data_IF_757568209950
#
_entry.id   IF_757568209950
#
_cell.length_a   1.000
_cell.length_b   1.000
_cell.length_c   1.000
_cell.angle_alpha   90.00
_cell.angle_beta   90.00
_cell.angle_gamma   90.00
#
_symmetry.space_group_name_H-M   'P 1'
#
loop_
_entity.id
_entity.type
_entity.pdbx_description
1 polymer ?
#
# COMPACT_ATOMS: atom_id res chain seq x y z
N UNK A 1 9.27 6.22 28.26
CA UNK A 1 10.43 5.03 28.17
C UNK A 1 11.93 5.72 28.33
N UNK A 2 12.91 5.32 28.69
CA UNK A 2 13.98 6.13 29.13
C UNK A 2 15.07 5.20 28.22
N UNK A 3 15.45 6.24 26.91
CA UNK A 3 16.48 6.13 26.11
C UNK A 3 17.70 5.91 26.35
N UNK A 4 17.78 4.16 25.81
CA UNK A 4 19.52 4.14 26.51
C UNK A 4 20.44 4.84 25.84
N UNK A 5 21.62 5.56 25.73
CA UNK A 5 22.05 6.07 25.68
C UNK A 5 23.10 5.10 24.32
N UNK A 6 23.08 5.81 23.37
CA UNK A 6 23.94 5.04 22.11
C UNK A 6 25.24 4.71 22.45
N UNK A 7 26.45 4.96 23.40
CA UNK A 7 27.38 4.65 23.78
C UNK A 7 27.27 3.33 24.37
N UNK A 8 26.05 3.34 25.09
CA UNK A 8 26.04 2.10 26.41
C UNK A 8 26.29 0.93 24.98
N UNK A 9 25.14 0.78 24.54
CA UNK A 9 25.26 -0.14 23.08
C UNK A 9 26.50 -0.70 22.66
N UNK A 10 27.36 0.54 22.60
CA UNK A 10 28.71 -0.17 21.36
C UNK A 10 29.64 -1.03 22.73
N UNK A 11 29.95 -0.75 23.62
CA UNK A 11 30.56 -1.10 24.96
C UNK A 11 30.07 -2.74 24.85
N UNK A 12 28.94 -2.64 25.04
CA UNK A 12 28.34 -4.22 25.68
C UNK A 12 27.19 -4.58 25.01
N UNK A 13 27.59 -4.89 23.39
CA UNK A 13 26.66 -5.66 22.30
C UNK A 13 26.33 -6.86 22.46
N UNK A 14 26.59 -7.82 23.55
CA UNK A 14 26.47 -8.60 24.00
C UNK A 14 25.48 -8.91 24.32
N UNK A 15 25.46 -8.23 25.63
CA UNK A 15 24.45 -7.94 26.82
C UNK A 15 23.52 -7.32 26.32
N UNK A 16 23.63 -5.90 25.54
CA UNK A 16 22.25 -5.46 25.77
C UNK A 16 21.53 -6.33 24.25
N UNK A 17 22.12 -7.67 23.94
CA UNK A 17 21.50 -8.33 22.39
C UNK A 17 20.47 -9.54 23.48
N UNK A 18 21.23 -9.72 24.70
CA UNK A 18 20.55 -10.96 25.59
C UNK A 18 19.52 -9.97 26.32
N UNK A 19 19.36 -8.86 26.83
CA UNK A 19 18.45 -8.03 27.54
C UNK A 19 17.39 -8.30 26.62
N UNK A 20 17.39 -7.69 25.39
CA UNK A 20 16.84 -7.61 24.35
C UNK A 20 15.86 -8.60 23.83
N UNK A 21 16.54 -9.67 23.87
CA UNK A 21 16.14 -11.35 23.89
C UNK A 21 15.36 -11.50 24.46
N UNK A 22 15.52 -11.41 25.57
CA UNK A 22 14.91 -11.67 27.28
C UNK A 22 13.76 -11.09 27.39
N UNK A 23 13.35 -9.59 26.69
CA UNK A 23 12.56 -8.80 26.82
C UNK A 23 11.56 -9.52 26.19
N UNK A 24 12.17 -9.14 24.65
CA UNK A 24 11.32 -9.93 23.94
C UNK A 24 10.62 -11.17 23.77
N UNK A 25 11.55 -12.35 24.45
CA UNK A 25 10.45 -13.39 24.78
C UNK A 25 9.77 -13.60 25.80
N UNK A 26 10.18 -12.72 26.80
CA UNK A 26 8.93 -12.07 27.88
C UNK A 26 7.52 -12.02 27.25
N UNK A 27 7.59 -10.53 26.03
CA UNK A 27 6.31 -10.07 25.71
C UNK A 27 5.43 -11.01 24.60
N UNK A 28 6.86 -12.22 24.07
CA UNK A 28 5.80 -13.17 23.35
C UNK A 28 5.24 -14.01 23.55
N UNK A 29 5.77 -14.62 25.10
CA UNK A 29 5.11 -15.58 26.00
C UNK A 29 3.60 -15.81 25.45
N UNK A 30 3.03 -15.03 26.31
CA UNK A 30 1.35 -15.06 25.91
C UNK A 30 1.17 -16.26 24.57
N UNK A 31 1.63 -15.08 23.16
CA UNK A 31 1.64 -16.23 22.23
C UNK A 31 1.89 -17.05 22.04
N UNK A 32 3.18 -17.18 22.28
CA UNK A 32 3.99 -18.81 22.38
C UNK A 32 3.20 -19.94 23.22
N UNK A 33 2.56 -19.60 24.35
CA UNK A 33 1.62 -20.39 25.06
C UNK A 33 -0.04 -20.86 24.20
N UNK A 34 -0.18 -19.82 23.78
CA UNK A 34 -1.43 -20.00 22.56
C UNK A 34 -0.91 -20.49 21.35
N UNK A 35 0.17 -20.33 21.06
CA UNK A 35 0.53 -21.18 19.78
C UNK A 35 1.05 -22.59 20.34
N UNK A 36 0.76 -23.44 21.21
CA UNK A 36 1.28 -24.56 21.84
C UNK A 36 -0.09 -25.20 21.48
N UNK A 37 -1.12 -24.76 21.74
CA UNK A 37 -2.60 -25.44 20.94
C UNK A 37 -3.11 -25.03 20.16
N UNK A 38 -2.17 -24.97 18.53
CA UNK A 38 -2.29 -24.59 17.44
C UNK A 38 -2.30 -26.39 16.81
N UNK A 39 -3.87 -26.65 15.83
CA UNK A 39 -4.29 -28.20 15.60
C UNK A 39 -4.09 -27.89 14.23
N UNK A 40 -4.10 -29.02 13.61
CA UNK A 40 -4.73 -29.28 11.93
C UNK A 40 -6.12 -29.51 12.21
N UNK A 41 -6.94 -28.09 11.17
CA UNK A 41 -8.36 -28.68 10.98
C UNK A 41 -8.31 -29.99 10.51
N UNK A 42 -9.08 -30.97 10.12
CA UNK A 42 -9.53 -31.83 8.91
C UNK A 42 -10.85 -31.30 8.48
N UNK A 43 -12.13 -30.49 8.73
CA UNK A 43 -13.56 -29.87 8.77
C UNK A 43 -13.18 -28.51 7.48
N UNK A 44 -13.56 -28.50 6.42
CA UNK A 44 -14.07 -27.27 5.89
C UNK A 44 -12.56 -26.49 5.60
N UNK A 45 -13.23 -25.46 5.36
CA UNK A 45 -11.71 -24.06 5.56
C UNK A 45 -11.92 -23.31 6.43
N UNK A 46 -10.65 -23.62 6.88
CA UNK A 46 -10.04 -23.23 8.40
C UNK A 46 -9.35 -22.43 8.32
N UNK A 47 -9.46 -20.88 7.92
CA UNK A 47 -8.12 -19.94 7.83
C UNK A 47 -7.80 -18.92 8.67
N UNK A 48 -6.34 -18.87 9.22
CA UNK A 48 -6.17 -18.04 10.42
C UNK A 48 -4.97 -16.76 9.33
N UNK A 49 -5.65 -15.60 10.13
CA UNK A 49 -4.69 -14.60 9.18
C UNK A 49 -3.42 -14.10 10.08
N UNK A 50 -2.37 -14.26 9.72
CA UNK A 50 -0.99 -13.71 10.47
C UNK A 50 -0.95 -11.92 10.62
N UNK A 51 -1.79 -11.66 11.50
CA UNK A 51 -1.78 -10.66 11.36
C UNK A 51 -0.76 -10.00 13.14
N UNK A 52 -0.41 -8.52 13.47
CA UNK A 52 0.09 -8.07 14.69
C UNK A 52 -0.61 -8.73 16.02
N UNK A 53 -1.44 -9.16 16.03
CA UNK A 53 -2.69 -9.34 17.28
C UNK A 53 -2.58 -10.90 17.02
N UNK A 54 -1.70 -12.22 15.81
CA UNK A 54 -2.10 -12.95 15.88
C UNK A 54 -2.22 -13.78 17.64
N UNK A 55 -2.82 -14.55 18.33
CA UNK A 55 -4.09 -15.59 17.45
C UNK A 55 -5.07 -15.00 17.08
N UNK A 56 -5.41 -13.74 17.78
CA UNK A 56 -6.78 -12.95 17.57
C UNK A 56 -6.84 -12.99 16.42
N UNK A 57 -8.50 -12.48 15.69
CA UNK A 57 -8.87 -12.44 14.77
C UNK A 57 -7.95 -10.50 13.90
N UNK A 58 -7.40 -10.56 12.89
CA UNK A 58 -7.14 -9.32 12.28
C UNK A 58 -8.37 -8.02 12.90
N UNK A 59 -7.67 -6.55 12.93
CA UNK A 59 -8.42 -5.61 14.00
C UNK A 59 -9.68 -5.18 12.97
N UNK A 60 -10.59 -4.50 13.36
CA UNK A 60 -11.95 -4.20 12.36
C UNK A 60 -12.11 -2.60 11.84
N UNK A 61 -12.71 -2.67 10.89
CA UNK A 61 -12.46 -1.80 9.65
C UNK A 61 -12.06 -0.02 10.50
N UNK A 62 -13.08 -0.11 11.60
CA UNK A 62 -13.22 0.93 13.03
C UNK A 62 -11.57 1.37 13.04
N UNK A 63 -10.69 1.17 12.91
CA UNK A 63 -9.39 1.23 13.52
C UNK A 63 -8.42 1.53 12.48
N UNK A 64 -7.42 2.49 12.69
CA UNK A 64 -6.55 2.64 11.81
C UNK A 64 -5.92 1.61 11.09
N UNK A 65 -5.94 1.39 9.78
CA UNK A 65 -4.97 0.23 9.70
C UNK A 65 -4.57 0.60 7.96
N UNK A 66 -2.93 -0.04 8.01
CA UNK A 66 -2.56 0.26 7.05
C UNK A 66 -2.88 -0.77 5.97
N UNK A 67 -2.88 -0.24 4.55
CA UNK A 67 -3.51 -0.72 3.26
C UNK A 67 -2.89 -2.39 3.04
N UNK A 68 -2.08 -2.84 3.95
CA UNK A 68 -1.67 -4.61 4.15
C UNK A 68 -2.66 -5.14 5.32
N UNK A 69 -3.06 -4.51 6.21
CA UNK A 69 -4.16 -4.84 7.33
C UNK A 69 -5.47 -5.00 6.58
N UNK A 70 -5.60 -3.95 5.84
CA UNK A 70 -7.46 -3.52 5.41
C UNK A 70 -7.55 -4.93 4.59
N UNK A 71 -6.74 -5.27 3.83
CA UNK A 71 -7.05 -7.11 2.97
C UNK A 71 -7.31 -7.98 4.35
N UNK A 72 -6.87 -7.80 5.30
CA UNK A 72 -7.15 -8.61 6.22
C UNK A 72 -8.09 -8.29 7.07
N UNK A 73 -8.97 -7.79 7.41
CA UNK A 73 -10.00 -7.42 7.27
C UNK A 73 -10.85 -7.54 6.63
N UNK A 74 -11.08 -7.56 5.57
CA UNK A 74 -11.76 -7.91 4.08
C UNK A 74 -11.89 -9.61 3.82
N UNK A 75 -10.52 -10.02 4.21
CA UNK A 75 -10.68 -11.31 4.16
C UNK A 75 -11.53 -12.48 5.25
N UNK A 76 -11.02 -11.33 6.84
CA UNK A 76 -11.89 -12.13 7.73
C UNK A 76 -13.20 -11.88 7.95
N UNK A 77 -13.69 -10.91 7.56
CA UNK A 77 -15.20 -10.61 7.43
C UNK A 77 -15.80 -11.45 6.63
N UNK A 78 -15.31 -12.14 5.49
CA UNK A 78 -16.00 -13.34 4.54
C UNK A 78 -15.69 -14.40 4.58
N UNK A 79 -14.16 -14.81 5.71
CA UNK A 79 -13.67 -15.93 5.88
C UNK A 79 -13.46 -15.79 7.26
N UNK A 80 -14.06 -16.11 8.16
CA UNK A 80 -14.16 -15.88 9.80
C UNK A 80 -12.72 -16.44 9.94
N UNK A 81 -11.82 -15.60 10.69
CA UNK A 81 -10.82 -15.97 11.72
C UNK A 81 -10.73 -17.19 12.34
N UNK A 82 -9.69 -18.39 12.34
CA UNK A 82 -10.41 -19.88 13.10
C UNK A 82 -8.74 -19.58 13.96
N UNK A 83 -9.03 -20.15 15.32
CA UNK A 83 -8.22 -21.11 15.89
C UNK A 83 -8.88 -21.52 17.63
N UNK A 84 -7.61 -22.38 17.76
CA UNK A 84 -6.44 -23.05 17.43
C UNK A 84 -6.80 -24.46 16.09
N UNK A 85 -7.69 -24.42 15.68
CA UNK A 85 -8.48 -25.72 14.73
C UNK A 85 -8.01 -24.42 13.18
N UNK A 86 -6.87 -24.71 12.53
CA UNK A 86 -6.86 -24.34 11.34
C UNK A 86 -6.20 -25.33 10.15
N UNK A 87 -6.40 -25.48 8.84
CA UNK A 87 -5.98 -25.73 7.56
C UNK A 87 -5.02 -25.20 6.60
N UNK A 88 -5.30 -23.92 6.88
CA UNK A 88 -4.85 -22.49 6.22
C UNK A 88 -4.50 -21.24 6.94
N UNK A 89 -3.25 -20.92 6.66
CA UNK A 89 -2.52 -20.00 7.43
C UNK A 89 -1.88 -18.71 6.26
N UNK A 90 -2.73 -17.72 6.51
CA UNK A 90 -3.14 -16.57 5.34
C UNK A 90 -1.76 -14.88 5.95
N UNK A 91 -0.84 -15.03 5.68
CA UNK A 91 0.17 -13.75 5.66
C UNK A 91 0.20 -12.58 4.64
N UNK A 92 -0.08 -11.43 4.61
CA UNK A 92 0.52 -10.17 3.96
C UNK A 92 1.89 -9.84 4.56
N UNK A 93 2.87 -9.42 3.50
CA UNK A 93 4.01 -9.61 4.11
C UNK A 93 4.95 -8.25 4.39
N UNK A 94 3.66 -7.27 4.05
CA UNK A 94 3.67 -6.10 4.53
C UNK A 94 2.95 -6.20 6.03
N UNK A 95 3.00 -7.11 6.69
CA UNK A 95 1.92 -7.24 8.04
C UNK A 95 2.73 -7.88 9.20
N UNK A 96 3.88 -7.54 9.73
CA UNK A 96 4.90 -7.63 10.39
C UNK A 96 3.72 -8.70 11.76
N UNK A 97 4.13 -9.73 12.17
CA UNK A 97 3.85 -10.15 13.56
C UNK A 97 5.37 -10.87 14.43
N UNK A 98 5.37 -9.86 15.36
CA UNK A 98 7.07 -10.26 16.24
C UNK A 98 7.76 -12.29 16.18
N UNK A 99 6.43 -12.84 16.05
CA UNK A 99 6.79 -14.72 15.63
C UNK A 99 6.60 -15.40 14.43
N UNK A 100 6.56 -14.08 13.41
CA UNK A 100 5.95 -14.83 12.03
C UNK A 100 6.56 -15.82 11.48
N UNK A 101 7.66 -16.26 11.30
CA UNK A 101 8.66 -16.72 11.17
C UNK A 101 8.63 -18.19 11.98
N UNK A 102 7.93 -18.16 13.46
CA UNK A 102 8.32 -19.22 14.28
C UNK A 102 6.62 -20.14 14.19
N UNK A 103 5.90 -18.98 13.71
CA UNK A 103 4.29 -19.70 13.47
C UNK A 103 4.28 -20.06 11.85
N UNK A 104 4.94 -19.77 11.13
CA UNK A 104 4.70 -20.05 9.43
C UNK A 104 5.86 -21.87 9.59
N UNK A 105 7.03 -21.39 10.47
CA UNK A 105 7.96 -23.06 10.57
C UNK A 105 6.44 -23.97 11.25
N UNK A 106 6.20 -23.53 12.20
CA UNK A 106 5.36 -24.20 12.87
C UNK A 106 3.90 -25.18 11.95
N UNK A 107 3.33 -23.97 11.17
CA UNK A 107 1.98 -24.34 10.56
C UNK A 107 2.33 -25.25 9.25
N UNK A 108 3.97 -25.29 8.50
CA UNK A 108 4.84 -26.39 7.89
C UNK A 108 4.89 -27.79 7.89
N UNK A 109 5.39 -27.82 9.35
CA UNK A 109 5.59 -28.93 10.17
C UNK A 109 4.45 -29.74 10.37
N UNK A 110 3.17 -28.68 10.52
CA UNK A 110 1.76 -29.50 11.53
C UNK A 110 1.55 -29.73 9.95
N UNK A 111 2.08 -29.79 8.68
CA UNK A 111 0.91 -29.89 7.78
C UNK A 111 -0.25 -28.66 7.31
N UNK A 112 0.10 -27.52 7.69
CA UNK A 112 -1.03 -26.93 7.40
C UNK A 112 -0.59 -25.64 5.89
N UNK A 113 -1.14 -25.52 5.27
CA UNK A 113 -0.99 -24.89 3.90
C UNK A 113 -1.02 -23.06 3.77
N UNK A 114 0.02 -22.82 3.60
CA UNK A 114 0.28 -21.57 3.30
C UNK A 114 0.24 -20.45 2.20
N UNK A 115 -0.46 -19.73 2.77
CA UNK A 115 -0.57 -18.38 1.51
C UNK A 115 0.08 -17.30 1.93
N UNK A 116 1.00 -16.54 1.33
CA UNK A 116 1.54 -15.26 1.05
C UNK A 116 1.49 -14.44 0.29
N UNK A 117 0.44 -13.15 0.61
CA UNK A 117 0.28 -12.09 -0.70
C UNK A 117 1.41 -11.12 -0.22
N UNK A 118 2.03 -11.06 -1.11
CA UNK A 118 3.53 -10.48 -1.54
C UNK A 118 3.11 -9.02 -1.82
N UNK A 119 3.56 -8.20 -0.98
CA UNK A 119 3.59 -6.88 -1.50
C UNK A 119 4.58 -6.32 -2.35
N UNK A 120 4.80 -5.08 -2.30
CA UNK A 120 6.07 -4.84 -2.89
C UNK A 120 7.43 -4.67 -2.20
N UNK A 121 8.46 -4.57 -3.25
CA UNK A 121 9.87 -5.22 -2.05
C UNK A 121 10.90 -3.84 -2.23
N UNK A 122 11.41 -3.86 -1.33
CA UNK A 122 12.83 -2.90 -1.37
C UNK A 122 13.98 -2.81 -2.66
N UNK A 123 14.06 -1.99 -2.70
CA UNK A 123 15.07 -1.66 -4.13
C UNK A 123 15.90 -0.48 -4.27
N UNK A 124 17.27 -0.10 -4.93
CA UNK A 124 18.29 1.09 -4.22
C UNK A 124 17.53 2.10 -4.46
N UNK A 125 16.76 2.45 -5.46
CA UNK A 125 15.98 3.61 -6.18
C UNK A 125 14.76 3.94 -4.76
N UNK A 126 14.08 2.99 -4.12
CA UNK A 126 13.54 3.13 -3.02
C UNK A 126 13.97 3.64 -1.31
N UNK A 127 15.28 2.39 -1.22
CA UNK A 127 15.74 2.56 0.16
C UNK A 127 16.95 2.63 0.29
N UNK A 128 17.91 2.89 -0.50
CA UNK A 128 19.36 3.30 -0.81
C UNK A 128 20.17 1.83 -0.85
N UNK A 129 20.77 1.65 -0.03
CA UNK A 129 21.95 0.67 0.81
C UNK A 129 20.63 -0.07 1.48
N UNK A 130 19.89 0.00 2.08
CA UNK A 130 19.12 -1.05 2.85
C UNK A 130 18.34 -1.66 2.34
N UNK A 131 18.05 -1.91 1.36
CA UNK A 131 17.27 -2.62 0.41
C UNK A 131 17.80 -3.97 0.95
N UNK A 132 18.57 -4.96 0.60
CA UNK A 132 18.49 -6.04 0.95
C UNK A 132 18.27 -6.35 2.33
N UNK A 133 18.46 -5.32 3.52
CA UNK A 133 18.75 -6.05 5.16
C UNK A 133 16.61 -5.85 4.99
N UNK A 134 16.32 -4.57 4.36
CA UNK A 134 14.51 -4.24 4.07
C UNK A 134 14.16 -5.74 3.71
N UNK A 135 14.82 -6.53 2.72
CA UNK A 135 14.09 -7.59 2.19
C UNK A 135 14.47 -8.95 3.02
N UNK A 136 14.92 -8.30 3.66
CA UNK A 136 15.74 -9.95 4.58
C UNK A 136 14.29 -10.79 5.28
N UNK A 137 13.54 -10.19 5.83
CA UNK A 137 12.20 -10.96 6.41
C UNK A 137 11.21 -11.08 5.83
N UNK A 138 11.10 -10.73 4.18
CA UNK A 138 10.85 -10.89 3.21
C UNK A 138 10.66 -12.14 2.54
N UNK A 139 12.16 -12.43 1.97
CA UNK A 139 13.01 -13.33 2.00
C UNK A 139 12.26 -14.42 2.47
N UNK A 140 12.74 -14.73 3.89
CA UNK A 140 12.31 -15.81 4.44
C UNK A 140 10.70 -15.99 4.87
N UNK A 141 9.60 -15.06 4.73
CA UNK A 141 7.95 -15.11 4.76
C UNK A 141 7.83 -15.65 3.36
N UNK A 142 8.21 -15.24 2.57
CA UNK A 142 7.86 -15.80 1.10
C UNK A 142 8.29 -17.24 0.64
N UNK A 143 9.30 -17.99 1.47
CA UNK A 143 9.98 -19.06 1.78
C UNK A 143 9.34 -20.15 1.91
N UNK A 144 8.24 -19.51 3.20
CA UNK A 144 7.23 -20.97 3.43
C UNK A 144 5.74 -21.14 2.72
N UNK A 145 5.85 -19.95 1.55
CA UNK A 145 4.87 -20.43 0.73
C UNK A 145 4.20 -21.53 -0.03
N UNK A 146 2.84 -22.08 0.18
CA UNK A 146 2.40 -22.96 -0.58
C UNK A 146 1.92 -22.20 -1.70
N UNK A 147 1.49 -21.04 -1.71
CA UNK A 147 0.95 -20.24 -2.51
C UNK A 147 1.14 -18.71 -2.68
N UNK A 148 1.51 -18.22 -3.68
CA UNK A 148 2.05 -16.86 -3.52
C UNK A 148 0.78 -15.89 -4.58
N UNK A 149 0.14 -14.94 -3.87
CA UNK A 149 -0.39 -13.92 -3.73
C UNK A 149 0.16 -12.55 -4.66
N UNK A 150 0.31 -12.06 -6.29
CA UNK A 150 0.91 -10.62 -6.03
C UNK A 150 0.21 -9.50 -6.12
N UNK A 151 0.11 -8.46 -5.58
CA UNK A 151 -0.83 -7.25 -5.62
C UNK A 151 -0.70 -6.69 -7.63
N UNK A 152 0.09 -7.11 -8.13
CA UNK A 152 0.72 -6.09 -9.44
C UNK A 152 1.38 -7.10 -10.16
N UNK A 153 1.85 -6.82 -11.50
CA UNK A 153 2.98 -7.99 -12.12
C UNK A 153 4.25 -6.87 -11.94
N UNK A 154 4.45 -6.06 -11.50
CA UNK A 154 5.72 -5.39 -10.84
C UNK A 154 5.73 -5.98 -9.28
N UNK A 155 5.01 -6.15 -9.00
CA UNK A 155 5.26 -6.91 -7.47
C UNK A 155 5.74 -8.26 -7.39
N UNK A 156 5.15 -8.74 -8.53
CA UNK A 156 5.86 -10.24 -9.35
C UNK A 156 7.50 -10.03 -9.93
N UNK A 157 7.56 -9.20 -10.52
CA UNK A 157 9.04 -8.88 -11.22
C UNK A 157 9.75 -8.60 -9.89
N UNK A 158 9.60 -7.68 -9.37
CA UNK A 158 10.42 -7.07 -8.43
C UNK A 158 10.55 -7.67 -6.58
N UNK A 159 9.62 -8.83 -6.56
CA UNK A 159 10.13 -9.83 -6.10
C UNK A 159 11.13 -10.98 -6.83
N UNK A 160 10.80 -11.41 -7.74
CA UNK A 160 11.85 -12.16 -8.60
C UNK A 160 13.14 -11.91 -8.64
N UNK A 161 13.64 -10.43 -9.12
CA UNK A 161 14.93 -9.52 -8.94
C UNK A 161 15.29 -9.65 -7.70
N UNK A 162 14.71 -9.32 -6.41
CA UNK A 162 15.14 -8.86 -5.34
C UNK A 162 15.10 -10.06 -4.46
N UNK A 163 14.08 -10.94 -4.07
CA UNK A 163 13.89 -11.64 -3.37
C UNK A 163 13.79 -13.10 -3.19
N UNK A 164 13.85 -13.56 -4.71
CA UNK A 164 14.11 -15.24 -5.13
C UNK A 164 13.28 -15.95 -4.83
N UNK A 165 11.26 -15.53 -4.76
CA UNK A 165 10.50 -16.09 -4.38
C UNK A 165 10.82 -18.03 -4.74
N UNK A 166 10.30 -18.79 -3.65
CA UNK A 166 10.45 -20.06 -4.03
C UNK A 166 9.80 -20.45 -6.04
N UNK A 167 9.53 -21.59 -6.18
CA UNK A 167 8.95 -21.91 -7.51
C UNK A 167 7.97 -22.68 -7.04
N UNK A 168 6.38 -22.46 -6.71
CA UNK A 168 5.20 -22.39 -6.21
C UNK A 168 4.03 -22.19 -7.43
N UNK A 169 2.81 -22.47 -7.23
CA UNK A 169 1.71 -21.59 -7.96
C UNK A 169 1.39 -20.65 -7.30
N UNK A 170 1.46 -19.81 -8.47
CA UNK A 170 1.07 -18.12 -8.01
C UNK A 170 0.12 -17.47 -8.59
N UNK A 171 -0.34 -16.44 -8.51
CA UNK A 171 -1.10 -15.16 -9.06
C UNK A 171 -1.35 -13.99 -8.55
N UNK A 172 -1.63 -12.90 -9.69
CA UNK A 172 -1.66 -11.87 -9.53
C UNK A 172 -3.51 -11.34 -9.24
N UNK A 173 -3.62 -10.84 -8.25
CA UNK A 173 -4.84 -10.48 -7.63
C UNK A 173 -4.66 -8.85 -7.08
N UNK A 174 -5.15 -8.39 -7.70
CA UNK A 174 -5.20 -6.52 -7.37
C UNK A 174 -5.69 -6.23 -5.76
N UNK A 175 -5.16 -5.51 -5.26
CA UNK A 175 -5.72 -5.17 -4.02
C UNK A 175 -7.20 -4.62 -4.30
N UNK A 176 -8.12 -5.03 -3.54
CA UNK A 176 -9.60 -4.83 -3.32
C UNK A 176 -9.92 -2.74 -2.93
N UNK A 177 -10.99 -2.41 -3.68
CA UNK A 177 -11.92 -1.66 -3.29
C UNK A 177 -13.23 -1.98 -2.94
N UNK A 178 -13.86 -0.69 -1.93
CA UNK A 178 -15.54 -0.88 -1.17
C UNK A 178 -16.09 -0.02 -2.63
N UNK A 179 -16.15 -0.85 -3.88
CA UNK A 179 -16.74 0.23 -4.83
C UNK A 179 -17.80 0.79 -4.12
N UNK A 180 -18.91 0.61 -3.45
CA UNK A 180 -20.49 1.06 -2.60
C UNK A 180 -20.12 1.82 -1.63
N UNK A 181 -18.72 2.23 -0.73
CA UNK A 181 -18.32 2.99 -0.02
C UNK A 181 -17.68 4.24 -0.72
N UNK A 182 -16.55 4.12 -1.78
CA UNK A 182 -16.29 4.52 -2.82
C UNK A 182 -17.26 4.74 -4.42
N UNK A 183 -17.92 5.78 -4.42
CA UNK A 183 -19.11 5.33 -5.00
C UNK A 183 -19.37 6.70 -5.61
N UNK A 184 -19.58 7.36 -6.86
CA UNK A 184 -19.96 8.43 -7.69
C UNK A 184 -20.69 9.40 -7.11
N UNK A 185 -21.80 8.38 -6.36
CA UNK A 185 -23.45 8.98 -5.82
C UNK A 185 -22.76 9.62 -4.90
N UNK A 186 -21.55 9.76 -3.80
CA UNK A 186 -21.44 10.29 -2.88
C UNK A 186 -20.31 11.21 -2.73
N UNK A 187 -20.50 11.99 -4.27
CA UNK A 187 -20.08 12.91 -4.68
C UNK A 187 -20.71 14.06 -4.09
N UNK A 188 -20.16 15.70 -3.36
CA UNK A 188 -20.58 16.91 -3.09
C UNK A 188 -19.99 17.08 -4.74
N UNK A 189 -20.89 18.40 -5.49
CA UNK A 189 -20.72 19.23 -6.57
C UNK A 189 -19.23 19.48 -6.45
N UNK A 190 -18.59 19.16 -8.11
CA UNK A 190 -17.30 19.36 -8.07
C UNK A 190 -17.09 21.11 -7.80
N UNK A 191 -15.38 21.50 -7.71
CA UNK A 191 -15.37 22.86 -7.13
C UNK A 191 -15.29 23.39 -8.80
N UNK A 192 -15.82 24.85 -9.02
CA UNK A 192 -15.79 25.28 -10.22
C UNK A 192 -13.86 25.33 -10.55
N UNK A 193 -12.85 25.53 -9.84
CA UNK A 193 -12.04 25.68 -10.22
C UNK A 193 -11.28 24.14 -10.15
N UNK A 194 -10.34 24.17 -11.13
CA UNK A 194 -9.50 22.62 -11.59
C UNK A 194 -8.73 22.76 -10.23
N UNK A 195 -8.79 21.53 -9.88
CA UNK A 195 -8.07 21.19 -8.08
C UNK A 195 -7.92 20.02 -8.58
N UNK A 196 -6.27 19.80 -8.30
CA UNK A 196 -5.82 18.69 -8.45
C UNK A 196 -5.75 17.65 -6.54
N UNK A 197 -5.68 16.43 -6.87
CA UNK A 197 -5.41 15.97 -5.48
C UNK A 197 -3.91 15.29 -5.71
N UNK A 198 -3.09 15.45 -4.64
CA UNK A 198 -1.90 14.36 -4.09
C UNK A 198 -2.43 13.77 -2.92
N UNK A 199 -2.38 12.81 -3.12
CA UNK A 199 -3.07 11.95 -2.05
C UNK A 199 -1.83 10.84 -1.13
N UNK A 200 -2.16 10.52 0.16
CA UNK A 200 -1.41 9.78 0.57
C UNK A 200 -0.10 10.62 1.58
N UNK A 201 0.76 9.51 2.22
CA UNK A 201 1.59 10.23 2.71
C UNK A 201 2.66 10.62 1.98
N UNK A 202 2.83 12.01 2.08
CA UNK A 202 4.61 12.27 1.80
C UNK A 202 5.95 12.29 1.95
N UNK A 203 6.30 10.72 2.18
CA UNK A 203 7.12 10.67 2.91
C UNK A 203 8.69 10.84 2.46
N UNK A 204 8.52 11.02 0.49
CA UNK A 204 9.55 11.53 -0.38
C UNK A 204 9.13 12.72 -0.65
N UNK A 205 10.20 13.57 -0.63
CA UNK A 205 9.66 15.02 -0.70
C UNK A 205 9.78 15.67 -2.40
N UNK A 206 10.32 14.60 -3.19
CA UNK A 206 10.38 14.62 -4.87
C UNK A 206 8.59 14.70 -5.15
N UNK A 207 7.63 14.05 -4.03
CA UNK A 207 6.85 13.74 -4.77
C UNK A 207 6.14 14.51 -4.36
N UNK A 208 5.65 15.79 -3.22
CA UNK A 208 5.41 17.27 -3.36
C UNK A 208 6.09 18.26 -4.23
N UNK A 209 7.54 18.14 -4.31
CA UNK A 209 7.80 18.88 -4.88
C UNK A 209 7.34 19.36 -6.83
N UNK A 210 7.70 17.67 -7.18
CA UNK A 210 6.81 17.18 -8.84
C UNK A 210 5.59 17.97 -8.57
N UNK A 211 4.92 17.88 -7.78
CA UNK A 211 3.25 17.97 -8.18
C UNK A 211 3.31 19.55 -7.91
N UNK A 212 4.44 20.45 -6.92
CA UNK A 212 3.98 21.40 -6.69
C UNK A 212 4.67 22.45 -8.01
N UNK A 213 5.88 21.92 -8.69
CA UNK A 213 6.29 22.29 -9.85
C UNK A 213 4.86 21.85 -11.13
N UNK A 214 4.47 20.67 -11.32
CA UNK A 214 3.45 20.18 -12.13
C UNK A 214 2.38 21.31 -12.07
N UNK A 215 1.77 21.95 -10.83
CA UNK A 215 0.76 23.32 -10.45
C UNK A 215 1.60 24.29 -10.84
N UNK A 216 2.38 24.96 -10.07
CA UNK A 216 3.15 26.03 -11.61
C UNK A 216 2.92 26.03 -12.92
N UNK A 217 3.66 24.74 -13.83
CA UNK A 217 3.33 25.11 -15.11
C UNK A 217 1.77 25.15 -15.28
N UNK A 218 0.65 24.23 -14.87
CA UNK A 218 -0.49 24.07 -15.38
C UNK A 218 -0.75 25.73 -15.17
N UNK A 219 -0.24 26.66 -14.22
CA UNK A 219 -0.96 27.89 -14.02
C UNK A 219 -0.78 28.98 -15.45
N UNK A 220 0.38 28.07 -16.38
CA UNK A 220 0.03 28.94 -17.53
C UNK A 220 -1.01 29.00 -18.36
N UNK A 221 -1.71 27.93 -18.46
CA UNK A 221 -3.04 27.53 -18.89
C UNK A 221 -4.32 27.77 -18.23
N UNK A 222 -4.50 27.38 -16.85
CA UNK A 222 -5.07 27.52 -15.64
C UNK A 222 -5.19 28.10 -14.48
N UNK A 223 -4.46 29.43 -14.83
CA UNK A 223 -3.85 30.34 -13.55
C UNK A 223 -4.86 30.22 -12.39
N UNK A 224 -5.67 29.98 -11.94
CA UNK A 224 -6.53 30.01 -10.91
C UNK A 224 -7.00 28.19 -10.40
N UNK A 225 -5.54 27.23 -11.20
CA UNK A 225 -6.00 25.66 -10.44
C UNK A 225 -5.28 25.76 -9.52
N UNK A 226 -5.54 24.64 -8.32
CA UNK A 226 -5.42 24.45 -7.01
C UNK A 226 -5.11 22.91 -7.03
N UNK A 227 -4.53 22.14 -5.82
CA UNK A 227 -3.34 21.20 -5.54
C UNK A 227 -4.49 21.25 -4.04
N UNK A 228 -5.05 20.27 -3.62
CA UNK A 228 -5.19 19.20 -1.98
C UNK A 228 -4.14 18.48 -2.07
N UNK A 229 -3.26 18.62 -0.99
CA UNK A 229 -2.34 17.85 -0.34
C UNK A 229 -2.54 17.06 1.07
N UNK A 230 -2.51 15.55 0.53
CA UNK A 230 -3.16 14.98 1.85
C UNK A 230 -2.20 14.70 2.84
N UNK A 231 -2.50 13.54 4.06
CA UNK A 231 -1.50 12.83 5.17
C UNK A 231 -0.12 13.59 5.06
N UNK A 232 0.62 12.70 5.69
CA UNK A 232 1.89 13.47 6.38
C UNK A 232 3.14 13.76 5.21
N UNK A 233 3.89 14.86 5.74
CA UNK A 233 5.09 15.27 4.90
C UNK A 233 6.38 14.32 5.74
N UNK A 234 7.28 14.31 5.27
CA UNK A 234 8.89 13.65 5.72
C UNK A 234 9.25 13.94 7.20
N UNK A 235 9.93 13.31 7.23
CA UNK A 235 10.58 13.58 8.27
C UNK A 235 12.24 13.81 8.17
N UNK A 236 12.43 15.33 9.03
CA UNK A 236 12.39 15.86 10.27
C UNK A 236 10.74 16.62 9.18
N UNK A 237 9.75 16.47 10.44
CA UNK A 237 8.71 17.43 10.14
C UNK A 237 8.70 19.26 9.98
N UNK A 238 9.43 19.52 11.08
CA UNK A 238 9.60 21.01 10.87
C UNK A 238 10.58 21.48 9.55
N UNK A 239 11.56 20.87 9.17
CA UNK A 239 12.71 21.00 8.26
C UNK A 239 11.46 20.84 6.74
N UNK A 240 10.39 19.72 6.45
CA UNK A 240 9.82 19.41 5.67
C UNK A 240 8.58 20.79 5.35
N UNK A 241 7.79 21.03 6.51
CA UNK A 241 7.05 22.62 6.92
C UNK A 241 7.87 23.28 6.21
N UNK A 242 9.35 23.87 7.16
CA UNK A 242 9.99 24.86 6.12
C UNK A 242 10.39 25.09 4.84
N UNK A 243 11.06 23.55 4.43
CA UNK A 243 11.15 23.93 3.04
C UNK A 243 9.93 23.84 2.30
N UNK A 244 8.80 23.23 2.33
CA UNK A 244 7.29 23.32 2.28
C UNK A 244 7.10 24.78 1.84
N UNK A 245 6.92 25.93 3.21
CA UNK A 245 6.68 27.27 3.17
C UNK A 245 7.19 27.83 1.84
N UNK A 246 8.68 27.75 1.96
CA UNK A 246 9.31 28.16 1.26
C UNK A 246 9.06 28.02 -0.07
N UNK A 247 9.56 26.81 -0.74
CA UNK A 247 8.85 26.16 -1.95
C UNK A 247 7.42 26.72 -2.39
N UNK A 248 6.44 27.09 -1.76
CA UNK A 248 5.38 27.46 -2.45
C UNK A 248 5.20 29.42 -2.13
N UNK A 249 6.30 29.97 -1.59
CA UNK A 249 6.12 31.12 -1.53
C UNK A 249 6.78 31.48 -2.92
N UNK A 250 7.89 30.92 -3.34
CA UNK A 250 9.22 30.84 -4.22
C UNK A 250 8.60 30.47 -5.98
N UNK A 251 7.70 29.91 -6.03
CA UNK A 251 6.67 29.29 -6.96
C UNK A 251 4.99 30.44 -7.16
N UNK A 252 4.98 31.54 -5.86
CA UNK A 252 4.02 31.84 -5.90
C UNK A 252 2.47 31.10 -5.87
N UNK A 253 2.70 29.98 -4.74
CA UNK A 253 1.37 28.89 -4.52
C UNK A 253 0.98 28.90 -3.47
N UNK A 254 1.03 29.70 -2.55
CA UNK A 254 0.37 29.69 -1.29
C UNK A 254 -0.82 29.76 -1.24
N UNK A 255 -1.48 30.77 -1.75
CA UNK A 255 -3.15 30.62 -1.91
C UNK A 255 -3.84 29.65 -2.63
N UNK A 256 -2.96 28.68 -3.54
CA UNK A 256 -3.25 27.51 -4.30
C UNK A 256 -3.10 25.86 -3.95
N UNK A 257 -2.66 25.87 -2.84
CA UNK A 257 -2.44 24.65 -1.92
C UNK A 257 -2.98 24.43 -0.71
N UNK A 258 -3.83 23.66 -0.79
CA UNK A 258 -4.33 23.26 0.66
C UNK A 258 -3.42 21.99 1.06
N UNK A 259 -3.13 21.75 2.80
CA UNK A 259 -2.85 21.15 3.65
C UNK A 259 -4.06 20.05 4.52
N UNK A 260 -4.45 18.92 3.93
CA UNK A 260 -5.24 18.77 4.93
C UNK A 260 -4.60 17.20 6.19
N UNK A 261 -3.70 17.03 5.90
CA UNK A 261 -3.53 16.21 7.10
C UNK A 261 -3.72 14.92 6.92
N UNK A 262 -3.59 13.72 7.50
CA UNK A 262 -4.09 12.53 7.84
C UNK A 262 -5.38 12.30 7.67
N UNK A 263 -6.51 11.71 7.58
CA UNK A 263 -7.93 11.65 7.51
C UNK A 263 -7.89 10.16 7.61
N UNK A 264 -9.49 9.44 7.90
CA UNK A 264 -9.84 8.25 7.98
C UNK A 264 -10.48 7.59 6.78
N UNK A 265 -10.26 6.27 6.59
CA UNK A 265 -10.35 5.70 5.18
C UNK A 265 -12.13 5.82 4.54
N UNK A 266 -13.33 6.33 5.89
CA UNK A 266 -14.38 6.16 5.63
C UNK A 266 -14.84 8.15 5.31
N UNK A 267 -13.62 8.93 5.64
CA UNK A 267 -13.76 10.34 5.12
C UNK A 267 -12.92 10.62 3.81
N UNK A 268 -12.31 9.56 3.01
CA UNK A 268 -11.39 9.66 2.03
C UNK A 268 -13.07 9.61 0.76
N UNK A 269 -14.04 9.55 0.55
CA UNK A 269 -14.83 9.68 -0.20
C UNK A 269 -15.11 11.27 -0.61
N UNK A 270 -15.28 11.97 0.61
CA UNK A 270 -15.69 13.10 0.78
C UNK A 270 -14.40 14.19 0.60
N UNK A 271 -13.14 13.70 0.98
CA UNK A 271 -12.08 14.54 0.74
C UNK A 271 -11.59 14.44 -0.55
N UNK A 272 -11.95 13.48 -1.28
CA UNK A 272 -11.13 12.93 -2.81
C UNK A 272 -12.47 13.47 -3.91
N UNK A 273 -13.83 14.10 -3.28
CA UNK A 273 -14.58 14.48 -3.85
C UNK A 273 -14.47 16.27 -4.67
N UNK A 274 -13.62 16.76 -3.51
CA UNK A 274 -13.28 17.91 -3.62
C UNK A 274 -12.59 18.35 -4.70
N UNK A 275 -11.16 17.25 -5.46
CA UNK A 275 -10.85 17.28 -6.61
C UNK A 275 -11.46 16.59 -7.95
N UNK A 276 -10.59 17.38 -8.97
CA UNK A 276 -11.73 16.70 -10.46
C UNK A 276 -10.53 15.58 -10.65
N UNK A 277 -9.44 15.19 -10.30
CA UNK A 277 -8.12 14.22 -10.56
C UNK A 277 -6.88 14.05 -9.72
N UNK A 278 -6.75 12.49 -9.77
CA UNK A 278 -5.59 12.52 -8.58
C UNK A 278 -4.11 12.40 -9.54
N UNK A 279 -3.26 13.13 -8.92
CA UNK A 279 -2.00 13.39 -9.33
C UNK A 279 -1.23 12.45 -8.61
N UNK A 280 -1.25 11.17 -8.97
CA UNK A 280 0.07 10.37 -8.62
C UNK A 280 1.80 10.55 -9.05
N UNK A 281 2.13 10.74 -8.03
CA UNK A 281 3.66 11.24 -8.24
C UNK A 281 4.85 10.43 -7.50
N UNK A 282 4.08 9.67 -7.15
CA UNK A 282 5.50 8.25 -6.74
C UNK A 282 5.74 7.23 -7.87
N UNK A 283 6.82 7.52 -7.62
CA UNK A 283 8.47 6.80 -8.63
C UNK A 283 7.99 5.19 -8.61
N UNK A 284 7.45 4.03 -9.08
CA UNK A 284 8.06 2.79 -9.04
C UNK A 284 6.56 2.59 -7.60
N UNK A 285 5.54 2.93 -7.36
CA UNK A 285 4.42 2.45 -6.15
C UNK A 285 3.96 1.23 -6.97
N UNK A 286 4.11 0.21 -6.14
CA UNK A 286 3.64 -0.93 -6.93
C UNK A 286 2.05 -1.14 -6.61
N UNK A 287 1.60 -1.04 -6.09
CA UNK A 287 -0.17 -1.07 -5.90
C UNK A 287 -0.68 -0.11 -4.95
N UNK A 288 -0.92 1.00 -5.14
CA UNK A 288 -1.52 1.76 -4.18
C UNK A 288 -2.80 2.10 -4.17
N UNK A 289 -3.24 2.04 -2.45
CA UNK A 289 -4.61 1.70 -2.54
C UNK A 289 -5.40 2.67 -2.63
N UNK A 290 -5.16 4.07 -2.94
CA UNK A 290 -5.49 5.09 -3.38
C UNK A 290 -5.78 5.80 -4.35
N UNK A 291 -5.27 4.75 -5.41
CA UNK A 291 -5.32 4.99 -6.78
C UNK A 291 -6.68 3.94 -7.49
N UNK A 292 -6.92 3.09 -6.40
CA UNK A 292 -8.08 2.25 -6.90
C UNK A 292 -9.42 2.71 -6.38
N UNK A 293 -9.45 3.52 -4.69
CA UNK A 293 -10.08 4.39 -4.03
C UNK A 293 -10.42 5.57 -5.40
N UNK A 294 -9.79 6.10 -5.31
CA UNK A 294 -9.84 7.66 -6.75
C UNK A 294 -10.70 6.76 -7.57
N UNK A 295 -10.05 5.75 -8.41
CA UNK A 295 -11.22 5.35 -9.68
C UNK A 295 -12.35 4.80 -9.78
N UNK A 296 -12.49 4.02 -8.30
CA UNK A 296 -14.25 4.23 -8.08
C UNK A 296 -14.77 5.02 -7.60
N UNK A 297 -14.58 5.98 -7.29
CA UNK A 297 -15.24 7.16 -7.60
C UNK A 297 -14.97 7.61 -8.71
N UNK A 298 -14.98 7.23 -9.82
CA UNK A 298 -14.82 7.98 -11.12
C UNK A 298 -13.88 9.44 -11.38
N UNK A 299 -12.85 9.01 -10.10
CA UNK A 299 -11.89 10.05 -10.06
C UNK A 299 -10.46 9.65 -11.66
N UNK A 300 -10.44 10.73 -12.32
CA UNK A 300 -9.54 9.79 -13.67
C UNK A 300 -8.05 10.63 -12.85
N UNK A 301 -6.88 9.57 -13.61
CA UNK A 301 -5.48 9.36 -12.63
C UNK A 301 -4.46 10.13 -13.53
N UNK A 302 -3.23 11.20 -13.30
CA UNK A 302 -2.61 11.48 -13.99
C UNK A 302 -1.17 10.69 -13.13
N UNK A 303 -0.48 9.87 -13.41
CA UNK A 303 0.69 9.26 -13.22
C UNK A 303 2.07 9.10 -13.71
N UNK A 304 2.57 8.68 -13.15
CA UNK A 304 4.01 8.63 -13.66
C UNK A 304 3.94 6.76 -14.48
N UNK A 305 4.43 6.68 -15.87
CA UNK A 305 4.45 5.63 -16.55
C UNK A 305 5.49 4.58 -15.65
N UNK A 306 5.48 3.88 -14.76
CA UNK A 306 6.73 3.31 -13.91
C UNK A 306 5.62 2.59 -12.52
N UNK A 307 6.06 1.73 -12.18
CA UNK A 307 5.42 0.99 -11.48
C UNK A 307 4.32 -0.15 -11.27
N UNK A 308 3.83 -0.44 -10.91
CA UNK A 308 2.18 -1.15 -10.76
C UNK A 308 0.97 0.04 -11.12
N UNK A 309 1.27 1.23 -11.06
CA UNK A 309 0.83 2.04 -11.14
C UNK A 309 0.04 2.05 -12.67
N UNK A 310 0.40 1.91 -13.82
CA UNK A 310 0.21 1.61 -15.46
C UNK A 310 -0.65 0.56 -15.32
N UNK A 311 -0.83 -0.23 -14.95
CA UNK A 311 -1.48 -1.97 -15.11
C UNK A 311 -2.68 -1.56 -14.46
N UNK A 312 -2.86 -0.35 -13.17
CA UNK A 312 -4.03 -0.21 -12.74
C UNK A 312 -4.84 0.76 -13.12
N UNK A 313 -4.10 1.64 -13.75
CA UNK A 313 -4.78 2.95 -14.09
C UNK A 313 -5.24 2.29 -15.80
N UNK A 314 -4.49 1.58 -16.56
CA UNK A 314 -4.75 0.95 -18.04
C UNK A 314 -5.61 2.36 -18.55
N UNK A 315 -6.62 2.55 -19.44
CA UNK A 315 -7.36 3.63 -20.07
C UNK A 315 -7.39 4.69 -19.24
N UNK A 316 -7.76 4.57 -17.79
CA UNK A 316 -8.19 5.27 -16.99
C UNK A 316 -8.21 6.52 -16.48
N UNK A 317 -6.80 6.69 -17.50
CA UNK A 317 -5.81 8.07 -17.07
C UNK A 317 -4.96 8.07 -18.04
N UNK A 318 -3.48 8.95 -17.35
CA UNK A 318 -2.50 9.53 -18.16
C UNK A 318 -1.35 9.15 -17.39
N UNK A 319 -0.38 8.30 -18.09
CA UNK A 319 0.95 8.00 -17.46
C UNK A 319 1.93 9.07 -18.88
N UNK A 320 2.50 9.40 -17.50
CA UNK A 320 3.97 10.09 -18.35
C UNK A 320 5.16 9.54 -17.94
N UNK A 321 5.56 9.28 -19.55
CA UNK A 321 6.95 8.17 -19.26
C UNK A 321 7.79 8.51 -18.66
N UNK A 322 8.57 7.73 -17.70
CA UNK A 322 9.49 7.80 -17.05
C UNK A 322 10.64 6.94 -17.59
N UNK A 323 11.74 6.71 -17.66
CA UNK A 323 12.90 5.44 -17.75
C UNK A 323 12.60 4.71 -16.21
N UNK A 324 12.41 3.67 -16.70
CA UNK A 324 12.23 2.81 -15.30
C UNK A 324 14.01 2.50 -15.11
N UNK A 325 14.23 3.06 -13.71
CA UNK A 325 15.61 2.41 -13.19
C UNK A 325 15.26 2.04 -11.66
N UNK A 326 15.64 0.70 -11.48
CA UNK A 326 15.89 0.20 -9.88
C UNK A 326 16.80 0.55 -8.83
N UNK A 327 17.67 1.55 -9.78
CA UNK A 327 19.18 2.07 -8.92
C UNK A 327 18.69 3.37 -8.99
N UNK A 328 17.75 4.24 -9.09
CA UNK A 328 17.61 5.80 -9.00
C UNK A 328 16.00 5.87 -9.25
N UNK A 329 15.57 7.14 -8.61
CA UNK A 329 14.16 7.54 -9.23
C UNK A 329 14.51 8.66 -10.38
N UNK A 330 14.14 8.31 -11.55
CA UNK A 330 13.99 9.44 -12.51
C UNK A 330 12.76 9.95 -12.47
N UNK A 331 12.11 10.94 -12.55
CA UNK A 331 11.37 12.07 -12.65
C UNK A 331 10.59 12.86 -14.22
N UNK A 332 9.62 12.70 -14.39
CA UNK A 332 9.49 13.48 -15.78
C UNK A 332 9.34 15.26 -15.78
N UNK A 333 9.84 15.59 -17.15
CA UNK A 333 9.07 16.84 -16.78
C UNK A 333 7.90 17.72 -16.12
N UNK A 334 8.13 18.57 -15.21
CA UNK A 334 6.94 19.28 -14.90
C UNK A 334 5.51 19.47 -16.03
N UNK A 335 6.21 19.89 -17.07
CA UNK A 335 5.08 20.58 -18.21
C UNK A 335 4.57 19.11 -18.58
N UNK A 336 5.55 18.55 -19.31
CA UNK A 336 4.63 17.02 -19.62
C UNK A 336 3.39 16.58 -18.42
N UNK A 337 3.87 16.52 -17.18
CA UNK A 337 2.71 16.24 -16.22
C UNK A 337 1.54 16.95 -15.97
N UNK A 338 2.17 18.77 -16.16
CA UNK A 338 0.70 19.79 -16.64
C UNK A 338 0.12 19.33 -17.71
N UNK A 339 0.64 18.83 -19.28
CA UNK A 339 0.08 18.64 -20.46
C UNK A 339 -1.16 17.52 -20.35
N UNK A 340 -0.63 16.63 -19.68
CA UNK A 340 -1.21 15.18 -19.21
C UNK A 340 -2.37 15.53 -18.29
N UNK A 341 -2.41 16.47 -17.17
CA UNK A 341 -3.39 16.65 -16.19
C UNK A 341 -4.50 17.92 -17.71
N UNK A 342 -4.00 18.75 -18.29
CA UNK A 342 -4.85 19.55 -19.15
C UNK A 342 -5.86 18.34 -20.38
N UNK A 343 -4.74 17.01 -20.75
CA UNK A 343 -5.60 16.06 -21.58
C UNK A 343 -6.86 15.13 -20.96
N UNK A 344 -6.55 15.23 -19.59
CA UNK A 344 -7.78 14.07 -18.94
C UNK A 344 -8.89 15.22 -18.41
N UNK A 345 -8.40 16.40 -17.98
CA UNK A 345 -9.39 17.59 -18.10
C UNK A 345 -10.08 17.56 -18.76
N UNK A 346 -10.05 17.72 -20.11
CA UNK A 346 -10.66 18.25 -21.34
C UNK A 346 -11.22 17.16 -21.90
N UNK A 347 -11.33 15.73 -21.39
CA UNK A 347 -12.19 15.09 -21.85
C UNK A 347 -12.55 13.83 -20.10
N UNK A 348 -12.54 14.46 -19.60
CA UNK A 348 -12.85 14.39 -17.68
C UNK A 348 -13.93 13.22 -17.75
N UNK A 349 -15.14 13.38 -18.27
CA UNK A 349 -15.91 12.70 -18.46
C UNK A 349 -15.70 11.23 -18.72
N UNK A 350 -15.22 11.07 -20.13
CA UNK A 350 -15.20 10.24 -20.59
C UNK A 350 -13.68 9.12 -19.67
N UNK A 351 -12.54 9.97 -19.25
CA UNK A 351 -12.16 9.21 -18.14
C UNK A 351 -12.60 8.84 -16.73
N UNK A 352 -13.35 9.52 -16.58
CA UNK A 352 -14.59 9.49 -15.03
C UNK A 352 -15.13 8.24 -15.40
N UNK A 353 -15.86 7.93 -16.46
CA UNK A 353 -16.80 6.69 -16.80
C UNK A 353 -15.39 5.33 -17.18
N UNK A 354 -14.77 5.44 -17.22
CA UNK A 354 -13.76 4.38 -17.76
C UNK A 354 -12.49 3.94 -16.39
N UNK A 355 -12.69 5.33 -15.34
CA UNK A 355 -12.04 4.50 -14.28
C UNK A 355 -13.19 4.29 -13.31
N UNK A 356 -14.37 4.49 -13.19
CA UNK A 356 -15.32 3.59 -12.56
C UNK A 356 -15.32 2.13 -13.03
N UNK A 357 -15.26 2.01 -13.90
CA UNK A 357 -16.05 0.89 -15.09
C UNK A 357 -14.86 -0.27 -14.64
N UNK A 358 -13.81 0.41 -14.61
CA UNK A 358 -12.31 -0.57 -14.57
C UNK A 358 -12.26 -0.70 -13.15
N UNK A 359 -12.24 0.16 -12.15
CA UNK A 359 -12.42 -0.21 -10.83
C UNK A 359 -13.81 -1.20 -10.27
N UNK A 360 -14.86 -0.79 -11.15
CA UNK A 360 -16.36 -2.15 -10.50
C UNK A 360 -15.41 -3.50 -11.21
N UNK A 361 -14.90 -3.78 -12.93
CA UNK A 361 -14.07 -4.40 -12.99
C UNK A 361 -13.63 -5.76 -12.97
N UNK A 362 -12.29 -4.49 -12.15
CA UNK A 362 -11.25 -5.71 -12.19
C UNK A 362 -10.90 -5.45 -10.21
N UNK A 363 -11.43 -4.46 -9.52
CA UNK A 363 -10.46 -4.23 -8.17
C UNK A 363 -11.77 -4.16 -6.99
N UNK A 364 -13.33 -4.46 -7.64
CA UNK A 364 -14.44 -4.37 -6.45
C UNK A 364 -14.20 -5.46 -5.46
N UNK A 365 -14.45 -4.96 -4.71
CA UNK A 365 -14.32 -6.39 -3.10
C UNK A 365 -14.94 -7.77 -3.08
N UNK A 366 -15.83 -7.22 -3.98
CA UNK A 366 -16.45 -8.95 -4.00
C UNK A 366 -15.86 -9.52 -5.51
N UNK A 367 -15.06 -9.26 -6.23
CA UNK A 367 -14.35 -9.87 -6.88
C UNK A 367 -13.04 -10.59 -6.35
N UNK A 368 -12.47 -9.50 -5.42
CA UNK A 368 -11.11 -9.80 -4.57
C UNK A 368 -11.95 -11.01 -3.81
N UNK A 369 -12.95 -11.27 -3.11
CA UNK A 369 -13.53 -12.24 -2.01
C UNK A 369 -13.37 -13.26 -3.23
N UNK A 370 -14.32 -13.54 -3.80
CA UNK A 370 -14.59 -14.27 -4.91
C UNK A 370 -13.33 -15.55 -5.68
N UNK A 371 -12.42 -14.54 -5.76
CA UNK A 371 -11.05 -15.39 -6.16
C UNK A 371 -10.28 -15.81 -5.25
N UNK A 372 -10.20 -15.61 -3.65
CA UNK A 372 -9.97 -16.02 -2.30
C UNK A 372 -10.33 -17.02 -2.80
N UNK A 373 -11.61 -17.01 -2.57
CA UNK A 373 -12.68 -18.12 -1.81
C UNK A 373 -11.93 -19.59 -3.27
N UNK A 374 -11.70 -19.04 -4.48
CA UNK A 374 -11.33 -19.99 -5.30
C UNK A 374 -9.84 -20.68 -5.14
N UNK A 375 -9.04 -19.64 -4.61
CA UNK A 375 -7.70 -19.96 -4.52
C UNK A 375 -7.71 -21.15 -3.24
N UNK A 376 -8.27 -20.51 -2.18
CA UNK A 376 -8.10 -21.24 -1.02
C UNK A 376 -8.46 -22.60 -1.17
N UNK A 377 -9.88 -22.72 -1.43
CA UNK A 377 -10.13 -24.24 -2.18
C UNK A 377 -8.90 -24.86 -2.75
N UNK A 378 -8.60 -24.34 -4.03
CA UNK A 378 -7.57 -24.84 -4.59
C UNK A 378 -6.54 -25.63 -3.99
N UNK A 379 -5.95 -24.63 -2.79
CA UNK A 379 -4.39 -24.72 -2.22
C UNK A 379 -4.88 -26.23 -1.22
N UNK A 380 -6.57 -26.25 -0.88
CA UNK A 380 -6.56 -26.85 0.69
C UNK A 380 -6.42 -28.30 -0.60
N UNK A 381 -7.06 -28.61 -0.93
CA UNK A 381 -7.08 -29.84 -2.40
C UNK A 381 -5.44 -30.05 -3.18
N UNK A 382 -4.65 -29.64 -2.99
CA UNK A 382 -3.54 -29.79 -3.60
C UNK A 382 -2.42 -30.14 -2.68
#
# INVERSE_FOLDING_TARGET
MRVVPRYLKQIFPRFFRAVFTLRDWVLTLPIRLKLSSLQRSDVGLSVSYLSPHFPEPPVQRNEFAHGGAVKLTYLAENFPHHFPAVNLLYAVSSVANPLQFEIMARAKRMGLKTIVNQNGVAFPAWDGDNYESSNCSLKQLISFADFIIYQSQFCKDSAEQYISPPDVPNEIIYNPVDTRLFSPDAFLAKPETLTLLLGGNQYEKYRLELALQTLKALHSDVPNAKLIVTGNLWLPRDEAAAWTKQALHDMNLTDHVTFTGTYAQTDAPKLYSQAHLLLHTKYADPSPGLVLEAMALGMPVVHLDNGGVPELVGDAGIGVYVEHDWNKINLPNPQAMADAVMQVHARREEFSQRARQRAVDLFSLEKFIARHKEIFEKVLNS
#
